data_IF_809082295821
#
_entry.id   IF_809082295821
#
_cell.length_a   1.000
_cell.length_b   1.000
_cell.length_c   1.000
_cell.angle_alpha   90.00
_cell.angle_beta   90.00
_cell.angle_gamma   90.00
#
_symmetry.space_group_name_H-M   'P 1'
#
loop_
_entity.id
_entity.type
_entity.pdbx_description
1 polymer ?
#
# COMPACT_ATOMS: atom_id res chain seq x y z
N UNK A 1 -2.01 26.83 -16.80
CA UNK A 1 -1.12 25.84 -15.89
C UNK A 1 -1.01 25.09 -16.72
N UNK A 2 0.55 24.71 -16.63
CA UNK A 2 1.16 23.32 -17.53
C UNK A 2 0.41 21.90 -16.69
N UNK A 3 0.03 21.46 -17.26
CA UNK A 3 -0.24 20.11 -17.09
C UNK A 3 1.42 18.82 -17.29
N UNK A 4 2.32 18.58 -16.09
CA UNK A 4 2.97 17.85 -16.40
C UNK A 4 2.43 16.52 -16.86
N UNK A 5 3.13 16.30 -18.07
CA UNK A 5 2.63 14.72 -18.53
C UNK A 5 3.81 13.61 -18.05
N UNK A 6 3.47 12.93 -16.85
CA UNK A 6 4.49 12.25 -16.18
C UNK A 6 3.78 10.92 -15.77
N UNK A 7 3.79 9.39 -15.95
CA UNK A 7 3.38 8.47 -15.42
C UNK A 7 2.62 8.77 -14.00
N UNK A 8 1.29 8.43 -14.02
CA UNK A 8 0.99 8.55 -12.41
C UNK A 8 1.20 6.72 -11.64
N UNK A 9 2.26 6.26 -12.43
CA UNK A 9 2.42 4.91 -12.38
C UNK A 9 3.97 4.30 -11.67
N UNK A 10 4.04 3.69 -10.91
CA UNK A 10 5.21 3.25 -10.39
C UNK A 10 5.78 1.94 -9.90
N UNK A 11 6.61 1.47 -10.20
CA UNK A 11 7.01 0.38 -9.77
C UNK A 11 7.03 0.28 -8.25
N UNK A 12 6.51 -0.92 -7.44
CA UNK A 12 6.96 -1.06 -6.06
C UNK A 12 7.90 -0.52 -5.32
N UNK A 13 9.31 -1.11 -5.92
CA UNK A 13 10.35 -0.61 -5.64
C UNK A 13 11.14 0.42 -5.80
N UNK A 14 10.16 1.44 -6.88
CA UNK A 14 10.36 2.73 -6.49
C UNK A 14 9.57 3.21 -5.60
N UNK A 15 8.52 3.09 -5.31
CA UNK A 15 7.91 3.71 -4.10
C UNK A 15 8.35 3.04 -2.55
N UNK A 16 8.97 1.78 -2.84
CA UNK A 16 9.54 2.12 -1.17
C UNK A 16 11.06 2.70 -1.02
N UNK A 17 11.61 2.57 -2.22
CA UNK A 17 12.74 3.86 -2.15
C UNK A 17 12.63 5.06 -2.04
N UNK A 18 11.51 5.37 -2.39
CA UNK A 18 11.33 7.25 -2.03
C UNK A 18 10.15 7.18 -0.84
N UNK A 19 10.15 6.11 -0.19
CA UNK A 19 9.49 6.23 0.91
C UNK A 19 10.94 6.18 2.21
N UNK A 20 11.87 5.43 1.82
CA UNK A 20 12.78 5.73 2.58
C UNK A 20 13.64 6.84 2.35
N UNK A 21 14.17 6.96 1.15
CA UNK A 21 14.77 8.47 0.84
C UNK A 21 13.96 9.48 1.76
N UNK A 22 12.33 9.54 2.14
CA UNK A 22 11.56 10.38 3.10
C UNK A 22 11.82 10.65 4.77
N UNK A 23 13.20 9.34 4.75
CA UNK A 23 12.92 8.68 6.19
C UNK A 23 11.55 7.81 6.44
N UNK A 24 10.76 7.41 6.01
CA UNK A 24 9.75 6.40 6.17
C UNK A 24 10.14 5.13 6.36
N UNK A 25 9.68 4.44 7.28
CA UNK A 25 9.92 2.74 7.76
C UNK A 25 8.87 2.15 6.69
N UNK A 26 8.87 1.10 6.59
CA UNK A 26 8.12 -0.17 6.56
C UNK A 26 7.20 -0.19 7.72
N UNK A 27 6.28 -0.42 7.57
CA UNK A 27 5.16 -1.20 8.35
C UNK A 27 5.31 -2.83 9.36
N UNK A 28 5.53 -2.92 10.42
CA UNK A 28 4.98 -4.55 10.74
C UNK A 28 3.59 -4.99 9.90
N UNK A 29 4.24 -6.55 9.81
CA UNK A 29 3.12 -6.61 8.44
C UNK A 29 1.36 -7.03 9.26
N UNK A 30 1.64 -6.58 10.88
CA UNK A 30 0.20 -6.74 11.45
C UNK A 30 -0.55 -5.16 11.28
N UNK A 31 0.16 -4.68 10.84
CA UNK A 31 -0.37 -3.00 10.59
C UNK A 31 -1.49 -3.05 9.63
N UNK A 32 -2.06 -4.08 8.73
CA UNK A 32 -2.36 -4.07 8.00
C UNK A 32 -4.21 -4.53 8.52
N UNK A 33 -4.11 -6.17 9.23
CA UNK A 33 -4.85 -6.76 9.64
C UNK A 33 -5.51 -5.32 11.23
N UNK A 34 -4.78 -4.80 11.77
CA UNK A 34 -4.95 -4.01 12.37
C UNK A 34 -5.54 -2.86 12.32
N UNK A 35 -5.36 -1.90 11.15
CA UNK A 35 -5.99 -0.79 11.00
C UNK A 35 -6.62 -1.15 9.96
N UNK A 36 -7.51 -2.34 9.59
CA UNK A 36 -8.63 -2.89 9.11
C UNK A 36 -9.97 -3.27 10.50
N UNK A 37 -9.23 -3.64 11.23
CA UNK A 37 -10.19 -3.80 12.47
C UNK A 37 -10.80 -2.24 12.94
N UNK A 38 -9.86 -1.51 12.73
CA UNK A 38 -9.75 -0.22 13.85
C UNK A 38 -10.67 0.92 12.97
N UNK A 39 -10.22 0.81 11.62
CA UNK A 39 -10.92 2.21 10.84
C UNK A 39 -11.69 1.33 9.88
N UNK A 40 -12.85 2.08 10.72
CA UNK A 40 -14.42 1.48 10.35
C UNK A 40 -15.07 2.79 9.29
N UNK A 41 -14.61 3.87 9.63
CA UNK A 41 -15.36 4.63 8.77
C UNK A 41 -14.75 5.11 7.58
N UNK A 42 -13.84 4.13 6.82
CA UNK A 42 -13.31 4.34 5.67
C UNK A 42 -14.12 4.76 4.59
N UNK A 43 -14.17 6.17 4.04
CA UNK A 43 -14.39 6.55 2.63
C UNK A 43 -14.58 5.33 1.74
N UNK A 44 -15.77 4.59 1.11
CA UNK A 44 -15.88 3.96 0.02
C UNK A 44 -15.33 4.30 -1.49
N UNK A 45 -14.75 3.61 -2.20
CA UNK A 45 -13.45 3.60 -2.95
C UNK A 45 -11.79 3.99 -2.63
N UNK A 46 -11.91 4.27 -1.22
CA UNK A 46 -10.35 4.59 -0.54
C UNK A 46 -9.99 3.02 -0.74
N UNK A 47 -8.56 2.79 -1.06
CA UNK A 47 -7.89 1.82 -1.25
C UNK A 47 -6.15 2.25 -1.04
N UNK A 48 -5.97 1.44 0.55
CA UNK A 48 -4.84 1.51 0.92
C UNK A 48 -4.13 0.62 1.34
N UNK A 49 -2.77 0.95 0.82
CA UNK A 49 -1.96 -0.26 0.52
C UNK A 49 -0.93 0.19 1.72
N UNK A 50 -0.76 -1.32 2.12
CA UNK A 50 0.67 -1.15 3.35
C UNK A 50 2.05 -1.51 3.11
N UNK A 51 2.76 -0.59 3.20
CA UNK A 51 4.08 -0.64 2.72
C UNK A 51 4.57 -1.45 3.74
N UNK A 52 4.70 -2.84 3.66
CA UNK A 52 4.87 -3.87 4.35
C UNK A 52 6.38 -4.68 3.61
N UNK A 53 6.77 -5.44 4.27
CA UNK A 53 7.97 -6.45 4.11
C UNK A 53 6.73 -7.52 3.38
N UNK A 54 6.65 -7.86 1.82
CA UNK A 54 5.72 -9.00 1.40
C UNK A 54 5.83 -9.71 1.54
N UNK A 55 4.50 -10.56 1.98
CA UNK A 55 4.47 -12.21 2.26
C UNK A 55 4.71 -13.10 1.18
N UNK A 56 5.43 -13.94 0.59
CA UNK A 56 5.54 -14.65 0.42
C UNK A 56 4.09 -16.12 0.43
N UNK A 57 3.59 -16.56 -0.78
CA UNK A 57 2.79 -17.30 -0.55
C UNK A 57 3.41 -18.92 -0.79
N UNK A 58 2.25 -20.15 -0.83
CA UNK A 58 3.04 -21.19 -0.83
C UNK A 58 3.99 -21.90 -1.74
N UNK A 59 3.92 -20.96 -3.12
CA UNK A 59 4.31 -20.94 -4.51
C UNK A 59 5.57 -19.72 -4.61
N UNK A 60 5.58 -18.89 -3.53
CA UNK A 60 6.76 -17.69 -3.33
C UNK A 60 5.96 -16.30 -4.55
N UNK A 61 4.30 -16.24 -4.64
CA UNK A 61 3.62 -14.76 -4.98
C UNK A 61 4.07 -14.13 -3.49
N UNK A 62 4.77 -13.05 -4.15
CA UNK A 62 4.81 -11.92 -3.25
C UNK A 62 3.36 -11.23 -2.93
N UNK A 63 2.72 -10.83 -1.55
CA UNK A 63 1.89 -9.95 -1.53
C UNK A 63 2.01 -9.37 -0.25
N UNK A 64 0.96 -7.91 -0.41
CA UNK A 64 0.90 -6.65 0.49
C UNK A 64 -0.35 -6.97 0.93
N UNK A 65 -0.63 -6.17 2.24
CA UNK A 65 -1.97 -6.38 2.52
C UNK A 65 -2.71 -5.08 2.20
N UNK A 66 -3.93 -5.11 1.88
CA UNK A 66 -4.35 -3.74 1.83
C UNK A 66 -5.82 -3.57 2.47
N UNK A 67 -6.13 -2.36 2.62
CA UNK A 67 -7.38 -1.90 3.53
C UNK A 67 -8.68 -1.10 2.53
N UNK A 68 -9.84 -2.02 1.57
CA UNK A 68 -10.37 -1.29 1.18
C UNK A 68 -12.12 -1.18 1.30
N UNK A 69 -12.61 -0.25 1.26
CA UNK A 69 -14.03 0.13 1.01
C UNK A 69 -14.48 -0.11 -0.33
N UNK A 70 -15.57 -0.72 -0.37
CA UNK A 70 -16.38 -1.45 -1.88
C UNK A 70 -17.62 -1.49 -1.80
N UNK A 71 -18.31 -1.56 -2.67
CA UNK A 71 -19.96 -1.87 -2.91
C UNK A 71 -19.97 -3.00 -1.78
N UNK A 72 -19.20 -3.75 -1.60
CA UNK A 72 -19.52 -5.25 -0.49
C UNK A 72 -19.06 -4.78 0.39
N UNK A 73 -18.44 -3.84 1.07
CA UNK A 73 -18.23 -3.85 2.35
C UNK A 73 -16.52 -3.26 2.69
N UNK A 74 -15.97 -3.62 3.64
CA UNK A 74 -14.96 -3.74 4.21
C UNK A 74 -13.96 -4.93 4.48
N UNK A 75 -12.89 -4.51 3.26
CA UNK A 75 -11.77 -5.83 2.88
C UNK A 75 -10.72 -5.65 3.31
N UNK A 76 -10.12 -6.97 4.11
CA UNK A 76 -8.29 -6.65 3.77
C UNK A 76 -8.28 -8.31 2.52
N UNK A 77 -7.97 -7.68 1.77
CA UNK A 77 -7.07 -8.06 0.68
C UNK A 77 -5.79 -8.76 0.24
N UNK A 78 -5.52 -8.80 -0.26
CA UNK A 78 -3.84 -9.02 -0.71
C UNK A 78 -3.78 -8.98 -1.92
N UNK A 79 -2.75 -8.02 -2.06
CA UNK A 79 -2.81 -7.90 -4.10
C UNK A 79 -1.15 -7.98 -3.99
N UNK A 80 -0.53 -7.76 -5.30
CA UNK A 80 0.75 -8.19 -5.64
C UNK A 80 1.80 -7.06 -5.15
N UNK A 81 2.94 -7.90 -4.48
CA UNK A 81 4.12 -7.31 -3.65
C UNK A 81 5.02 -7.69 -4.40
N UNK A 82 5.12 -8.01 -5.57
CA UNK A 82 6.55 -8.18 -6.39
C UNK A 82 7.21 -6.38 -6.75
N UNK A 83 8.27 -6.21 -7.00
CA UNK A 83 9.17 -5.37 -7.11
C UNK A 83 8.82 -4.54 -8.27
N UNK A 84 8.22 -5.24 -9.00
CA UNK A 84 8.43 -4.71 -10.35
C UNK A 84 6.54 -4.53 -10.86
N UNK A 85 5.92 -5.23 -9.69
CA UNK A 85 4.12 -4.51 -9.97
C UNK A 85 3.87 -3.31 -10.18
N UNK A 86 3.54 -2.56 -10.62
CA UNK A 86 2.96 -1.55 -11.21
C UNK A 86 1.48 -0.57 -10.48
N UNK A 87 2.06 0.54 -9.65
CA UNK A 87 0.68 1.11 -8.80
C UNK A 87 0.79 2.08 -9.19
N UNK A 88 -0.46 2.58 -9.84
CA UNK A 88 -0.82 3.60 -9.92
C UNK A 88 -1.59 5.03 -8.75
N UNK A 89 -2.11 6.18 -9.33
CA UNK A 89 -2.17 7.24 -7.81
C UNK A 89 -3.16 7.15 -7.27
N UNK A 90 -4.24 5.96 -7.94
CA UNK A 90 -5.26 5.59 -7.07
C UNK A 90 -5.19 4.88 -5.57
N UNK A 91 -3.48 4.36 -5.37
CA UNK A 91 -3.86 3.57 -4.51
C UNK A 91 -2.65 4.56 -3.37
N UNK A 92 -3.51 4.24 -2.20
CA UNK A 92 -2.89 5.44 -1.31
C UNK A 92 -1.89 4.26 -0.20
N UNK A 93 -0.54 4.66 -0.22
CA UNK A 93 0.00 4.00 0.63
C UNK A 93 0.83 4.36 2.36
N UNK A 94 0.34 3.66 3.05
CA UNK A 94 0.94 3.87 4.37
C UNK A 94 2.39 3.54 4.70
N UNK A 95 3.37 4.38 5.42
CA UNK A 95 4.06 3.81 5.48
C UNK A 95 4.22 4.48 7.30
N UNK A 96 5.27 3.96 8.18
CA UNK A 96 5.87 4.64 9.75
C UNK A 96 6.35 5.94 9.10
N UNK A 97 5.94 6.31 9.91
CA UNK A 97 6.75 8.39 10.32
C UNK A 97 7.66 7.87 11.95
N UNK A 98 8.90 7.72 11.61
CA UNK A 98 9.89 7.23 12.24
C UNK A 98 9.70 8.50 14.03
N UNK A 99 9.82 8.58 14.99
CA UNK A 99 9.80 9.47 16.30
C UNK A 99 10.85 9.69 16.47
N UNK A 100 11.23 10.72 16.56
CA UNK A 100 12.54 11.45 16.89
C UNK A 100 12.85 11.14 18.68
#
# INVERSE_FOLDING_TARGET
MQGLTGKNEAPLKEIFAMAKEKGLQLCPNQVGPELRLQYKDQSKGEWIIIGMEPIADSVGGLSLFDVVYDDDGLWLPADDGSPDSVWNEHYRFVFVLPRK
#
